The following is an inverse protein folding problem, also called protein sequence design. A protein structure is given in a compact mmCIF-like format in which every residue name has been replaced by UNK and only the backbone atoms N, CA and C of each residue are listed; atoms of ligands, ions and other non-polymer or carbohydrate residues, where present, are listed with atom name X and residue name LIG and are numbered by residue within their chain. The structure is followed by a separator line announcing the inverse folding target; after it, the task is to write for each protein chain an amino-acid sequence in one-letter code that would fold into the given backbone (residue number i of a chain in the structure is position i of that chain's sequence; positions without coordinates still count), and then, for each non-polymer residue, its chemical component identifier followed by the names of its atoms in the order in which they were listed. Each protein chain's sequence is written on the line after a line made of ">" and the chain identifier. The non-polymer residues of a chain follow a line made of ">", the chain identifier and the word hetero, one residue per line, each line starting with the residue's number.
data_IF_160267307865
#
_entry.id   IF_160267307865
#
_cell.length_a   1.000
_cell.length_b   1.000
_cell.length_c   1.000
_cell.angle_alpha   90.00
_cell.angle_beta   90.00
_cell.angle_gamma   90.00
#
_symmetry.space_group_name_H-M   'P 1'
#
loop_
_entity.id
_entity.type
_entity.pdbx_description
1 polymer ?
#
# COMPACT_ATOMS: atom_id res chain seq x y z
N UNK A 1 64.75 -26.23 50.72
CA UNK A 1 64.86 -27.28 49.77
C UNK A 1 63.28 -27.12 49.68
N UNK A 2 62.59 -27.86 48.30
CA UNK A 2 62.23 -27.65 47.66
C UNK A 2 60.35 -27.47 48.16
N UNK A 3 59.69 -26.67 47.48
CA UNK A 3 58.38 -27.24 46.89
C UNK A 3 58.39 -28.05 46.15
N UNK A 4 57.25 -28.65 45.43
CA UNK A 4 55.99 -27.49 44.88
C UNK A 4 54.37 -28.83 45.43
N UNK A 5 53.26 -28.67 44.88
CA UNK A 5 52.77 -28.04 43.75
C UNK A 5 50.88 -27.86 43.90
N UNK A 6 50.43 -26.36 43.83
CA UNK A 6 48.86 -26.38 43.08
C UNK A 6 48.62 -26.52 42.13
N UNK A 7 47.95 -27.76 41.73
CA UNK A 7 47.61 -27.91 40.53
C UNK A 7 46.08 -26.63 40.41
N UNK A 8 46.64 -25.49 39.38
CA UNK A 8 45.34 -25.58 38.66
C UNK A 8 44.46 -25.90 38.07
N UNK A 9 42.87 -26.02 38.37
CA UNK A 9 42.04 -26.55 37.13
C UNK A 9 42.15 -25.57 36.00
N UNK A 10 42.82 -25.57 35.20
CA UNK A 10 42.66 -24.87 33.55
C UNK A 10 41.23 -25.60 33.06
N UNK A 11 40.11 -24.96 33.59
CA UNK A 11 38.98 -24.74 32.89
C UNK A 11 39.01 -24.53 30.92
N UNK A 12 39.30 -25.54 30.16
CA UNK A 12 39.31 -25.17 28.84
C UNK A 12 37.93 -24.74 28.68
N UNK A 13 37.63 -23.77 27.71
CA UNK A 13 36.50 -22.70 27.05
C UNK A 13 36.91 -23.16 25.92
N UNK A 14 36.37 -24.27 25.42
CA UNK A 14 36.15 -24.66 23.99
C UNK A 14 35.23 -23.75 23.45
N UNK A 15 35.34 -23.04 21.91
CA UNK A 15 34.55 -22.12 21.30
C UNK A 15 33.55 -23.81 20.81
N UNK A 16 31.78 -23.57 21.69
CA UNK A 16 30.71 -23.86 20.99
C UNK A 16 30.43 -23.13 19.76
N UNK A 17 30.91 -24.27 18.83
CA UNK A 17 30.44 -23.79 17.47
C UNK A 17 28.62 -23.71 17.35
N UNK A 18 28.48 -22.73 16.83
CA UNK A 18 26.87 -22.43 16.24
C UNK A 18 25.78 -23.41 15.84
N UNK A 19 25.45 -24.11 17.48
CA UNK A 19 24.30 -24.71 17.49
C UNK A 19 23.32 -24.40 17.10
N UNK A 20 22.39 -25.37 16.60
CA UNK A 20 20.85 -24.83 15.99
C UNK A 20 20.40 -24.32 18.09
N UNK A 21 19.66 -23.24 17.60
CA UNK A 21 19.03 -22.55 18.82
C UNK A 21 17.90 -23.12 19.25
N UNK A 22 17.15 -24.02 18.65
CA UNK A 22 16.14 -24.80 18.53
C UNK A 22 16.33 -25.96 19.44
N UNK A 23 17.66 -26.38 19.65
CA UNK A 23 18.58 -27.79 20.29
C UNK A 23 18.83 -27.39 21.77
N UNK A 24 19.03 -25.80 22.71
CA UNK A 24 19.42 -25.79 23.17
C UNK A 24 18.56 -26.60 24.21
N UNK A 25 19.23 -26.62 25.66
CA UNK A 25 18.37 -26.90 26.69
C UNK A 25 17.75 -25.45 27.10
N UNK A 26 17.13 -25.81 28.15
CA UNK A 26 16.22 -24.47 28.78
C UNK A 26 17.33 -23.73 29.96
N UNK A 27 18.33 -23.65 30.06
CA UNK A 27 19.24 -23.30 30.70
C UNK A 27 20.06 -22.51 29.94
N UNK A 28 21.02 -23.45 28.92
CA UNK A 28 21.79 -22.52 27.45
C UNK A 28 20.40 -21.54 26.91
N UNK A 29 19.22 -21.59 26.98
CA UNK A 29 18.38 -21.06 26.10
C UNK A 29 18.06 -19.61 27.08
N UNK A 30 17.83 -19.68 28.15
CA UNK A 30 17.80 -18.33 29.22
C UNK A 30 18.94 -17.93 29.44
N UNK A 31 20.37 -18.11 29.02
CA UNK A 31 21.05 -17.63 29.19
C UNK A 31 21.17 -16.78 27.73
N UNK A 32 21.29 -17.49 26.48
CA UNK A 32 21.10 -17.11 25.41
C UNK A 32 20.36 -15.99 25.77
N UNK A 33 19.41 -16.04 25.87
CA UNK A 33 17.67 -14.65 26.23
C UNK A 33 18.34 -13.47 26.29
N UNK A 34 19.33 -13.44 27.69
CA UNK A 34 19.47 -12.70 28.51
C UNK A 34 20.71 -11.92 27.94
N UNK A 35 21.68 -12.29 26.88
CA UNK A 35 22.58 -11.30 26.41
C UNK A 35 22.06 -11.75 24.66
N UNK A 36 21.25 -11.58 24.08
CA UNK A 36 20.47 -11.67 23.36
C UNK A 36 19.88 -9.71 22.95
N UNK A 37 19.14 -10.07 24.64
CA UNK A 37 18.23 -8.70 25.16
C UNK A 37 19.30 -7.50 25.07
N UNK A 38 20.30 -7.85 26.04
CA UNK A 38 21.73 -6.93 26.31
C UNK A 38 22.26 -6.98 24.77
N UNK A 39 22.04 -7.57 23.55
CA UNK A 39 22.87 -6.95 22.38
C UNK A 39 21.94 -5.91 21.66
N UNK A 40 20.41 -6.54 21.82
CA UNK A 40 19.45 -5.61 21.16
C UNK A 40 19.60 -4.66 21.74
N UNK A 41 19.47 -4.14 23.40
CA UNK A 41 19.79 -2.88 23.61
C UNK A 41 20.55 -1.78 23.51
N UNK A 42 22.02 -2.99 23.45
CA UNK A 42 23.08 -2.40 23.40
C UNK A 42 23.50 -1.34 21.37
N UNK A 43 22.38 -2.05 20.47
CA UNK A 43 22.35 -1.87 19.44
C UNK A 43 21.72 -1.61 18.65
N UNK A 44 20.49 -0.97 19.81
CA UNK A 44 19.35 -0.65 18.77
C UNK A 44 19.18 0.42 17.80
N UNK A 45 20.55 0.97 16.95
CA UNK A 45 20.68 2.26 16.31
C UNK A 45 20.90 1.35 14.80
N UNK A 46 21.81 -0.18 15.09
CA UNK A 46 21.94 -1.41 13.44
C UNK A 46 20.54 -1.21 13.53
N UNK A 47 19.48 -2.03 14.71
CA UNK A 47 18.08 -2.52 14.13
C UNK A 47 17.22 -1.43 13.67
N UNK A 48 17.11 -0.24 14.04
CA UNK A 48 16.70 0.94 13.44
C UNK A 48 16.76 1.26 12.29
N UNK A 49 18.66 1.15 11.91
CA UNK A 49 19.18 1.12 10.46
C UNK A 49 17.98 0.29 9.54
N UNK A 50 18.35 -1.28 10.09
CA UNK A 50 18.39 -2.01 9.00
C UNK A 50 16.18 -2.00 8.96
N UNK A 51 15.91 -1.45 9.60
CA UNK A 51 14.35 -1.62 9.66
C UNK A 51 13.60 -0.09 9.04
N UNK A 52 14.93 1.31 8.58
CA UNK A 52 14.65 2.29 8.50
C UNK A 52 15.80 2.05 6.78
N UNK A 53 16.67 1.06 6.44
CA UNK A 53 16.75 0.88 4.90
C UNK A 53 15.50 0.63 3.98
N UNK A 54 15.48 0.99 3.10
CA UNK A 54 14.40 0.97 1.22
C UNK A 54 14.61 -0.52 1.47
N UNK A 55 13.18 -1.17 2.03
CA UNK A 55 13.06 -2.69 1.59
C UNK A 55 12.28 -3.08 0.10
N UNK A 56 13.39 -3.37 -0.22
CA UNK A 56 12.91 -4.32 -1.88
C UNK A 56 11.35 -3.81 -2.39
N UNK A 57 10.37 -4.68 -1.36
CA UNK A 57 9.06 -4.34 -1.69
C UNK A 57 8.41 -3.51 -1.61
N UNK A 58 9.20 -2.06 -0.63
CA UNK A 58 8.67 -1.18 -0.52
C UNK A 58 9.06 0.02 -1.76
N UNK A 59 9.99 -0.36 -2.40
CA UNK A 59 10.41 -0.23 -3.90
C UNK A 59 9.82 -0.01 -4.77
N UNK A 60 9.57 -1.61 -4.74
CA UNK A 60 8.59 -1.93 -6.00
C UNK A 60 7.44 -1.53 -6.01
N UNK A 61 6.32 -1.46 -4.67
CA UNK A 61 5.31 -1.33 -4.20
C UNK A 61 4.97 0.68 -4.72
N UNK A 62 6.03 1.25 -4.84
CA UNK A 62 6.00 2.88 -4.75
C UNK A 62 5.80 2.64 -6.15
N UNK A 63 6.62 1.72 -6.95
CA UNK A 63 6.92 1.90 -8.48
C UNK A 63 5.63 1.84 -9.19
N UNK A 64 4.80 1.05 -8.93
CA UNK A 64 3.65 0.21 -8.89
C UNK A 64 3.25 1.45 -8.90
N UNK A 65 2.59 1.97 -7.85
CA UNK A 65 1.64 3.43 -7.82
C UNK A 65 2.22 3.96 -8.62
N UNK A 66 2.99 4.48 -9.17
CA UNK A 66 3.97 5.77 -9.52
C UNK A 66 3.22 5.79 -10.76
N UNK A 67 3.49 4.57 -11.68
CA UNK A 67 3.21 3.60 -13.02
C UNK A 67 1.33 3.92 -13.15
N UNK A 68 0.99 3.17 -12.39
CA UNK A 68 -0.52 4.01 -12.01
C UNK A 68 -1.11 5.03 -12.27
N UNK A 69 -0.20 6.01 -11.28
CA UNK A 69 -0.44 7.84 -11.67
C UNK A 69 -0.38 8.41 -12.61
N UNK A 70 1.06 8.19 -13.20
CA UNK A 70 1.17 8.47 -14.61
C UNK A 70 0.24 8.37 -15.55
N UNK A 71 -0.07 6.67 -15.51
CA UNK A 71 -1.05 6.36 -16.51
C UNK A 71 -2.53 6.99 -16.46
N UNK A 72 -2.89 7.35 -15.08
CA UNK A 72 -4.06 7.88 -14.90
C UNK A 72 -3.98 9.60 -15.44
N UNK A 73 -2.72 10.19 -15.17
CA UNK A 73 -2.67 11.62 -15.92
C UNK A 73 -2.55 11.73 -17.16
N UNK A 74 -2.02 10.42 -18.08
CA UNK A 74 -2.08 10.53 -19.50
C UNK A 74 -3.32 10.07 -20.19
N UNK A 75 -4.54 9.51 -19.13
CA UNK A 75 -5.68 9.41 -19.34
C UNK A 75 -6.44 10.19 -18.77
N UNK A 76 -6.80 10.93 -18.17
CA UNK A 76 -7.65 12.11 -17.16
C UNK A 76 -8.14 13.05 -17.81
N UNK A 77 -7.21 13.66 -18.99
CA UNK A 77 -7.74 14.79 -19.31
C UNK A 77 -9.07 14.33 -20.36
N UNK A 78 -8.36 13.31 -21.07
CA UNK A 78 -9.54 12.94 -22.11
C UNK A 78 -11.01 12.39 -21.57
N UNK A 79 -10.42 11.34 -20.33
CA UNK A 79 -11.88 10.77 -19.55
C UNK A 79 -12.27 11.18 -18.74
N UNK A 80 -11.85 12.62 -17.84
CA UNK A 80 -12.98 13.32 -17.13
C UNK A 80 -13.13 13.64 -17.97
N UNK A 81 -12.81 14.76 -19.10
CA UNK A 81 -13.42 16.39 -19.98
C UNK A 81 -13.73 17.31 -19.21
N UNK A 82 -12.69 17.44 -17.99
CA UNK A 82 -12.60 18.90 -17.03
C UNK A 82 -14.36 18.59 -15.70
N UNK A 83 -14.88 17.06 -15.79
CA UNK A 83 -15.18 16.70 -14.43
C UNK A 83 -14.47 16.13 -13.35
N UNK A 84 -15.81 16.10 -12.54
CA UNK A 84 -14.83 15.34 -10.78
C UNK A 84 -14.54 13.85 -11.38
N UNK A 85 -15.56 13.18 -11.86
CA UNK A 85 -15.25 11.72 -11.74
C UNK A 85 -16.04 11.53 -12.67
N UNK A 86 -15.35 10.62 -13.56
CA UNK A 86 -16.19 9.52 -15.03
C UNK A 86 -16.27 8.03 -14.63
N UNK A 87 -17.71 7.86 -14.44
CA UNK A 87 -18.50 6.46 -14.22
C UNK A 87 -18.48 5.98 -15.45
N UNK A 88 -17.96 4.45 -15.52
CA UNK A 88 -18.23 3.99 -16.87
C UNK A 88 -19.58 2.74 -16.35
N UNK A 89 -20.46 2.46 -17.25
CA UNK A 89 -21.56 1.51 -16.91
C UNK A 89 -21.47 0.65 -18.09
N UNK A 90 -22.44 -0.28 -17.95
CA UNK A 90 -22.85 -1.35 -19.45
C UNK A 90 -23.98 -1.64 -19.30
N UNK A 91 -25.04 -2.00 -20.52
CA UNK A 91 -25.96 -2.33 -20.98
C UNK A 91 -26.17 -3.59 -19.74
N UNK A 92 -27.56 -3.10 -19.39
CA UNK A 92 -28.24 -4.57 -18.66
C UNK A 92 -27.91 -4.45 -16.77
N UNK A 93 -27.35 -3.72 -16.75
CA UNK A 93 -26.53 -3.34 -15.69
C UNK A 93 -27.19 -2.73 -14.49
N UNK A 94 -28.05 -3.70 -13.29
CA UNK A 94 -29.04 -3.14 -12.37
C UNK A 94 -28.03 -1.98 -11.60
N UNK A 95 -26.69 -2.38 -10.93
CA UNK A 95 -26.03 -2.02 -10.00
C UNK A 95 -25.61 -0.31 -10.88
N UNK A 96 -25.16 -0.20 -12.22
CA UNK A 96 -25.20 0.61 -12.84
C UNK A 96 -25.87 1.75 -12.80
N UNK A 97 -27.50 1.61 -12.87
CA UNK A 97 -28.63 2.15 -13.10
C UNK A 97 -28.50 3.18 -11.55
N UNK A 98 -28.39 2.38 -10.88
CA UNK A 98 -28.17 3.03 -8.78
C UNK A 98 -27.09 3.89 -8.94
N UNK A 99 -25.60 3.34 -9.39
CA UNK A 99 -24.29 3.96 -9.52
C UNK A 99 -24.70 5.76 -9.94
N UNK A 100 -25.66 5.90 -11.15
CA UNK A 100 -25.90 6.49 -11.94
C UNK A 100 -26.45 7.78 -11.28
N UNK A 101 -27.43 7.01 -10.47
CA UNK A 101 -28.43 8.06 -9.63
C UNK A 101 -27.94 8.56 -7.91
N UNK A 102 -27.05 7.97 -7.63
CA UNK A 102 -26.63 7.77 -6.20
C UNK A 102 -25.66 9.28 -6.87
N UNK A 103 -24.58 8.85 -7.70
CA UNK A 103 -23.25 10.04 -8.36
C UNK A 103 -24.49 11.16 -8.42
N UNK A 104 -25.57 11.08 -9.24
CA UNK A 104 -25.86 12.76 -9.64
C UNK A 104 -26.64 13.34 -8.74
N UNK A 105 -26.81 12.59 -7.47
CA UNK A 105 -27.46 13.56 -6.14
C UNK A 105 -26.02 13.97 -5.48
N UNK A 106 -25.29 13.24 -5.35
CA UNK A 106 -23.65 13.20 -4.58
C UNK A 106 -23.32 14.55 -5.03
N UNK A 107 -23.43 14.47 -7.00
CA UNK A 107 -22.62 15.43 -7.30
C UNK A 107 -23.50 17.13 -7.49
N UNK A 108 -24.58 17.00 -7.62
CA UNK A 108 -25.71 17.87 -7.26
C UNK A 108 -25.58 18.48 -6.00
N UNK A 109 -25.20 17.57 -4.66
CA UNK A 109 -25.05 18.36 -3.66
C UNK A 109 -24.03 18.70 -3.13
N UNK A 110 -22.71 18.71 -3.66
CA UNK A 110 -21.62 19.64 -4.02
C UNK A 110 -21.05 20.55 -4.96
N UNK A 111 -22.25 20.51 -6.05
CA UNK A 111 -22.09 21.57 -7.19
C UNK A 111 -20.79 21.08 -7.85
N UNK A 112 -20.53 19.54 -7.91
CA UNK A 112 -19.64 18.96 -9.21
C UNK A 112 -20.21 18.40 -10.46
N UNK A 113 -19.70 17.68 -11.11
CA UNK A 113 -20.43 17.64 -12.25
C UNK A 113 -19.80 15.74 -12.58
N UNK A 114 -19.94 14.96 -13.05
CA UNK A 114 -19.68 13.56 -13.92
C UNK A 114 -19.98 13.48 -15.01
N UNK A 115 -19.23 12.89 -16.01
CA UNK A 115 -19.35 11.47 -17.05
C UNK A 115 -19.87 10.36 -17.03
N UNK A 116 -20.00 10.20 -17.87
CA UNK A 116 -20.84 8.73 -17.74
C UNK A 116 -19.89 8.48 -19.28
N UNK A 117 -19.28 6.90 -19.19
CA UNK A 117 -19.39 6.45 -20.40
C UNK A 117 -19.73 4.73 -20.16
N UNK A 118 -19.64 4.56 -21.62
CA UNK A 118 -20.64 2.93 -21.65
C UNK A 118 -19.28 2.03 -22.13
N UNK A 119 -19.70 1.32 -21.62
CA UNK A 119 -17.96 0.01 -21.86
C UNK A 119 -17.87 -0.52 -23.34
N UNK A 120 -19.37 -0.94 -23.71
CA UNK A 120 -19.52 -1.18 -25.11
C UNK A 120 -18.64 -0.02 -26.34
N UNK A 121 -18.45 1.48 -25.84
CA UNK A 121 -18.39 1.82 -26.74
C UNK A 121 -16.73 1.80 -27.30
N UNK A 122 -16.09 1.79 -28.24
CA UNK A 122 -14.78 1.43 -28.27
C UNK A 122 -13.86 1.78 -28.16
N UNK A 123 -14.29 3.54 -27.62
CA UNK A 123 -12.98 4.36 -27.01
C UNK A 123 -13.15 4.00 -25.26
N UNK A 124 -13.86 3.99 -24.93
CA UNK A 124 -14.23 3.60 -23.57
C UNK A 124 -13.94 2.14 -23.16
N UNK A 125 -14.10 0.93 -23.99
CA UNK A 125 -13.28 0.21 -23.77
C UNK A 125 -12.15 -0.18 -24.40
N UNK A 126 -11.53 1.04 -24.65
CA UNK A 126 -9.69 1.13 -24.44
C UNK A 126 -9.57 1.11 -23.41
N UNK A 127 -10.07 2.54 -22.82
CA UNK A 127 -9.64 2.91 -21.79
C UNK A 127 -9.60 1.88 -20.34
N UNK A 128 -10.76 1.34 -20.68
CA UNK A 128 -10.93 -0.39 -19.52
C UNK A 128 -10.16 -0.95 -19.59
N UNK A 129 -9.47 -1.17 -20.60
CA UNK A 129 -9.00 -2.28 -21.07
C UNK A 129 -7.49 -1.59 -20.69
N UNK A 130 -6.96 -0.34 -20.60
CA UNK A 130 -5.82 0.17 -20.29
C UNK A 130 -5.58 -0.16 -18.85
N UNK A 131 -6.59 0.54 -17.95
CA UNK A 131 -6.87 0.02 -16.39
C UNK A 131 -6.63 -1.18 -16.01
N UNK A 132 -7.15 -1.53 -17.00
CA UNK A 132 -7.60 -3.27 -16.52
C UNK A 132 -8.59 -3.70 -15.54
N UNK A 133 -9.33 -2.86 -16.08
CA UNK A 133 -10.84 -3.49 -16.12
C UNK A 133 -11.96 -3.69 -17.30
N UNK A 134 -12.69 -5.38 -17.17
CA UNK A 134 -13.37 -5.85 -17.87
C UNK A 134 -15.00 -5.55 -17.52
N UNK A 135 -15.12 -5.28 -16.36
CA UNK A 135 -16.57 -5.30 -15.83
C UNK A 135 -16.62 -3.96 -15.36
N UNK A 136 -18.47 -3.46 -15.51
CA UNK A 136 -18.88 -2.30 -14.86
C UNK A 136 -19.91 -2.45 -13.60
N UNK A 137 -19.73 -1.59 -13.02
CA UNK A 137 -19.65 -0.40 -13.10
C UNK A 137 -18.19 -0.11 -12.38
N UNK A 138 -17.33 1.32 -12.59
CA UNK A 138 -16.60 1.93 -11.94
C UNK A 138 -16.35 3.02 -12.17
N UNK A 139 -15.71 4.00 -11.06
CA UNK A 139 -15.10 5.27 -11.51
C UNK A 139 -13.81 5.39 -11.55
N UNK A 140 -13.83 6.49 -12.22
CA UNK A 140 -12.45 7.44 -12.75
C UNK A 140 -12.24 8.43 -12.17
N UNK A 141 -11.22 8.78 -11.04
CA UNK A 141 -11.11 10.06 -10.39
C UNK A 141 -9.69 10.77 -10.92
N UNK A 142 -8.95 11.76 -10.58
CA UNK A 142 -7.59 12.31 -11.09
C UNK A 142 -6.47 11.52 -10.80
N UNK A 143 -6.74 10.23 -9.42
CA UNK A 143 -5.48 10.17 -8.92
C UNK A 143 -5.90 8.41 -8.16
N UNK A 144 -7.22 8.07 -8.77
CA UNK A 144 -7.76 6.84 -8.63
C UNK A 144 -9.04 6.11 -9.33
N UNK A 145 -9.12 4.75 -9.05
CA UNK A 145 -9.84 4.38 -9.32
C UNK A 145 -10.57 3.18 -8.61
N UNK A 146 -12.07 3.50 -8.70
CA UNK A 146 -12.47 2.80 -7.93
C UNK A 146 -13.32 1.45 -8.51
N UNK A 147 -13.35 0.34 -7.85
CA UNK A 147 -14.26 -0.49 -8.86
C UNK A 147 -14.85 -1.45 -8.17
N UNK A 148 -16.14 -1.59 -9.00
CA UNK A 148 -17.76 -2.03 -8.55
C UNK A 148 -18.25 -0.76 -7.87
N UNK A 149 -19.50 -0.88 -7.76
CA UNK A 149 -20.61 -0.05 -7.04
C UNK A 149 -20.28 0.17 -5.94
N UNK A 150 -20.10 1.81 -5.43
CA UNK A 150 -19.49 2.16 -4.21
C UNK A 150 -20.81 2.17 -3.51
N UNK A 151 -20.65 2.33 -2.12
CA UNK A 151 -21.63 3.02 -1.47
C UNK A 151 -21.88 4.74 -1.28
N UNK A 152 -23.11 5.52 -1.28
CA UNK A 152 -23.07 6.74 -1.53
C UNK A 152 -21.87 7.58 -0.56
N UNK A 153 -21.75 6.87 0.94
CA UNK A 153 -20.95 7.32 1.89
C UNK A 153 -19.23 6.94 1.39
N UNK A 154 -19.00 6.16 0.67
CA UNK A 154 -17.86 5.74 0.31
C UNK A 154 -17.35 7.41 -0.89
N UNK A 155 -18.27 7.53 -1.54
CA UNK A 155 -18.07 8.80 -3.19
C UNK A 155 -18.00 9.73 -2.15
N UNK A 156 -18.82 10.36 -1.47
CA UNK A 156 -18.30 11.24 -0.69
C UNK A 156 -17.28 11.61 -0.12
N UNK A 157 -16.81 10.79 0.30
CA UNK A 157 -15.13 11.00 1.11
C UNK A 157 -14.66 11.71 0.06
N UNK A 158 -14.48 11.27 -1.34
CA UNK A 158 -13.92 11.84 -2.32
C UNK A 158 -14.08 12.88 -3.63
N UNK A 159 -15.58 12.89 -2.98
CA UNK A 159 -16.00 14.23 -4.07
C UNK A 159 -16.33 14.92 -2.52
N UNK A 160 -16.09 15.51 -1.71
CA UNK A 160 -16.16 16.50 -0.89
C UNK A 160 -15.47 17.70 -1.15
N UNK A 161 -15.40 19.07 -1.21
CA UNK A 161 -14.70 20.17 -2.02
C UNK A 161 -13.34 20.43 -1.27
N UNK A 162 -12.99 19.56 0.61
CA UNK A 162 -12.19 19.19 1.11
C UNK A 162 -10.91 18.81 0.33
N UNK A 163 -11.10 17.34 -0.31
CA UNK A 163 -10.86 16.25 -0.65
C UNK A 163 -10.09 16.73 -2.61
N UNK A 164 -11.21 17.40 -2.84
CA UNK A 164 -10.78 17.83 -4.67
C UNK A 164 -9.62 18.96 -4.08
N UNK A 165 -9.80 20.46 -3.36
CA UNK A 165 -9.17 21.13 -3.46
C UNK A 165 -7.80 20.95 -2.82
N UNK A 166 -7.36 19.91 -2.14
CA UNK A 166 -6.04 19.03 -1.76
C UNK A 166 -4.89 18.91 -2.86
N UNK A 167 -5.66 18.81 -3.96
CA UNK A 167 -5.28 17.99 -4.63
C UNK A 167 -4.81 18.61 -6.08
N UNK A 168 -5.05 19.86 -6.37
CA UNK A 168 -5.21 20.85 -7.17
C UNK A 168 -3.96 22.14 -6.61
N UNK A 169 -3.11 22.02 -6.25
CA UNK A 169 -2.27 22.69 -5.51
C UNK A 169 -1.32 22.33 -6.09
N UNK A 170 -0.77 23.04 -7.09
CA UNK A 170 0.67 22.97 -7.70
C UNK A 170 1.61 23.18 -6.81
N UNK A 171 2.82 22.21 -6.89
CA UNK A 171 4.02 22.91 -5.92
C UNK A 171 4.56 23.19 -6.39
N UNK A 172 4.85 24.83 -5.96
CA UNK A 172 5.75 25.41 -6.21
C UNK A 172 6.89 25.57 -6.05
#
# INVERSE_FOLDING_TARGET
>A
MRAPAAMAALALALPVGAGDLRTLDPTARAAFDIELRAAILANGDVIAKALAAPQPAQSEMRQYIQDDLTLLERLAPELLAGNAVALFTAPDCDTCNTAVKELNEITKRYGLTFIQHELPTPQAARWAAALGFDAAPFYVLPEMVLNGHMPPVVLEKYLTPNHINLHHQPAD
#
